data_IF_379806642619
#
_entry.id   IF_379806642619
#
_cell.length_a   1.000
_cell.length_b   1.000
_cell.length_c   1.000
_cell.angle_alpha   90.00
_cell.angle_beta   90.00
_cell.angle_gamma   90.00
#
_symmetry.space_group_name_H-M   'P 1'
#
loop_
_entity.id
_entity.type
_entity.pdbx_description
1 polymer ?
#
# COMPACT_ATOMS: atom_id res chain seq x y z
N UNK A 1 -14.32 -16.08 -7.10
CA UNK A 1 -14.34 -15.49 -6.10
C UNK A 1 -14.28 -16.24 -4.75
N UNK A 2 -15.25 -17.12 -4.50
CA UNK A 2 -15.46 -17.62 -3.20
C UNK A 2 -14.39 -18.58 -3.02
N UNK A 3 -14.00 -19.41 -3.99
CA UNK A 3 -12.30 -20.25 -3.83
C UNK A 3 -11.48 -19.53 -3.45
N UNK A 4 -10.76 -18.10 -3.79
CA UNK A 4 -10.28 -17.52 -3.85
C UNK A 4 -10.55 -16.71 -2.65
N UNK A 5 -11.11 -16.51 -1.99
CA UNK A 5 -11.91 -16.24 -0.85
C UNK A 5 -11.72 -16.43 0.33
N UNK A 6 -11.92 -18.46 0.16
CA UNK A 6 -11.65 -18.86 0.97
C UNK A 6 -9.89 -19.52 1.72
N UNK A 7 -9.14 -19.57 0.50
CA UNK A 7 -8.02 -19.67 0.21
C UNK A 7 -7.33 -18.35 0.85
N UNK A 8 -7.68 -17.47 1.15
CA UNK A 8 -7.11 -15.65 1.40
C UNK A 8 -7.33 -15.86 2.91
N UNK A 9 -8.23 -16.82 3.40
CA UNK A 9 -8.79 -16.78 5.01
C UNK A 9 -7.66 -17.08 5.96
N UNK A 10 -6.61 -18.22 5.92
CA UNK A 10 -6.09 -18.79 6.15
C UNK A 10 -4.38 -18.00 6.26
N UNK A 11 -4.64 -17.77 5.01
CA UNK A 11 -3.43 -16.37 5.21
C UNK A 11 -3.81 -14.88 5.89
N UNK A 12 -4.57 -14.37 5.86
CA UNK A 12 -5.07 -13.07 6.09
C UNK A 12 -5.41 -13.35 7.98
N UNK A 13 -5.89 -14.41 8.35
CA UNK A 13 -5.72 -14.84 9.72
C UNK A 13 -4.08 -14.83 10.53
N UNK A 14 -3.35 -15.50 9.64
CA UNK A 14 -1.97 -15.67 10.31
C UNK A 14 -1.26 -14.19 10.45
N UNK A 15 -1.51 -13.74 9.02
CA UNK A 15 -0.93 -12.11 9.12
C UNK A 15 -1.31 -11.19 9.62
N UNK A 16 -2.70 -11.21 10.52
CA UNK A 16 -3.35 -10.14 11.20
C UNK A 16 -2.74 -10.68 12.87
N UNK A 17 -2.65 -12.26 13.07
CA UNK A 17 -2.33 -12.52 14.13
C UNK A 17 -1.17 -12.11 14.68
N UNK A 18 -0.32 -12.53 13.14
CA UNK A 18 0.93 -11.57 13.99
C UNK A 18 1.39 -10.22 13.72
N UNK A 19 0.68 -9.28 13.26
CA UNK A 19 0.53 -7.75 13.20
C UNK A 19 0.12 -7.51 13.97
N UNK A 20 -1.25 -8.29 15.01
CA UNK A 20 -2.03 -7.61 15.95
C UNK A 20 -0.79 -7.51 17.62
N UNK A 21 0.10 -9.03 17.25
CA UNK A 21 0.97 -9.28 18.08
C UNK A 21 1.95 -7.85 18.12
N UNK A 22 2.40 -7.37 17.09
CA UNK A 22 3.75 -6.36 17.03
C UNK A 22 2.65 -4.42 17.40
N UNK A 23 1.42 -5.18 16.88
CA UNK A 23 0.96 -3.50 17.54
C UNK A 23 0.54 -3.74 18.99
N UNK A 24 0.26 -4.60 20.17
CA UNK A 24 0.16 -4.73 21.34
C UNK A 24 1.41 -4.46 21.81
N UNK A 25 2.32 -5.03 21.22
CA UNK A 25 3.81 -5.40 21.42
C UNK A 25 4.46 -3.54 21.30
N UNK A 26 3.91 -2.46 20.56
CA UNK A 26 4.51 -1.37 20.72
C UNK A 26 5.28 -0.71 19.89
N UNK A 27 5.57 -1.91 18.56
CA UNK A 27 6.55 -1.29 17.93
C UNK A 27 5.81 -0.34 17.08
N UNK A 28 4.65 -0.23 16.47
CA UNK A 28 4.11 0.88 16.11
C UNK A 28 4.22 2.77 16.73
N UNK A 29 4.27 2.29 17.87
CA UNK A 29 4.86 3.80 18.71
C UNK A 29 6.35 3.75 18.75
N UNK A 30 6.98 2.62 18.26
CA UNK A 30 8.62 3.05 18.13
C UNK A 30 9.19 3.15 16.50
N UNK A 31 8.44 2.67 16.00
CA UNK A 31 8.49 3.18 14.56
C UNK A 31 7.92 5.25 14.40
N UNK A 32 7.08 5.33 14.96
CA UNK A 32 6.35 6.62 15.05
C UNK A 32 7.74 7.29 15.61
N UNK A 33 8.11 7.13 16.63
CA UNK A 33 9.45 7.53 17.16
C UNK A 33 10.67 7.89 16.62
N UNK A 34 10.85 6.67 15.48
CA UNK A 34 11.75 6.68 14.26
C UNK A 34 11.80 7.93 13.62
N UNK A 35 10.71 7.96 13.38
CA UNK A 35 10.05 8.70 11.60
C UNK A 35 9.52 10.14 12.28
N UNK A 36 9.12 10.48 13.82
CA UNK A 36 9.03 11.92 13.77
C UNK A 36 10.00 12.83 13.32
N UNK A 37 11.04 12.89 13.78
CA UNK A 37 12.13 13.82 13.24
C UNK A 37 11.84 14.28 11.56
N UNK A 38 11.54 13.28 10.88
CA UNK A 38 11.25 13.68 9.18
C UNK A 38 9.97 14.29 9.19
N UNK A 39 8.78 13.20 9.65
CA UNK A 39 7.49 13.90 9.48
C UNK A 39 6.98 15.12 10.31
N UNK A 40 7.74 15.38 11.00
CA UNK A 40 7.05 16.72 12.03
C UNK A 40 8.04 18.13 10.73
N UNK A 41 8.76 17.75 10.20
CA UNK A 41 8.84 19.31 9.22
C UNK A 41 7.70 19.07 8.11
N UNK A 42 7.37 18.37 7.74
CA UNK A 42 6.00 17.79 6.58
C UNK A 42 4.29 19.15 6.90
N UNK A 43 5.06 19.21 8.57
CA UNK A 43 3.77 19.14 9.27
C UNK A 43 3.52 20.86 9.83
N UNK A 44 4.48 21.82 9.56
CA UNK A 44 5.03 23.03 9.76
C UNK A 44 3.74 24.02 10.79
N UNK A 45 2.36 23.51 9.99
CA UNK A 45 1.21 24.24 10.48
C UNK A 45 0.80 23.66 11.57
N UNK A 46 1.25 22.42 12.76
CA UNK A 46 0.94 21.78 13.59
C UNK A 46 1.38 21.88 14.82
N UNK A 47 1.00 22.83 15.92
CA UNK A 47 1.88 23.00 17.13
C UNK A 47 2.65 21.42 18.03
N UNK A 48 3.79 21.83 18.30
CA UNK A 48 4.59 20.92 18.68
C UNK A 48 4.06 19.47 19.54
N UNK A 49 3.31 20.29 20.48
CA UNK A 49 2.36 19.35 21.45
C UNK A 49 0.96 18.51 21.04
N UNK A 50 1.34 19.11 20.14
CA UNK A 50 -0.94 18.85 19.65
C UNK A 50 -0.83 17.57 19.50
N UNK A 51 -2.22 16.24 19.96
CA UNK A 51 -2.20 15.25 19.31
C UNK A 51 -2.15 14.96 18.21
N UNK A 52 -2.88 15.63 17.08
CA UNK A 52 -2.76 15.27 15.60
C UNK A 52 -1.71 14.77 15.53
N UNK A 53 -0.19 15.29 15.58
CA UNK A 53 1.29 14.83 15.85
C UNK A 53 1.21 13.46 16.12
N UNK A 54 0.92 13.22 17.03
CA UNK A 54 0.91 11.59 17.49
C UNK A 54 0.12 10.64 16.81
N UNK A 55 -1.33 10.91 16.34
CA UNK A 55 -2.43 10.30 15.69
C UNK A 55 -1.97 10.17 14.09
N UNK A 56 -1.06 10.80 13.58
CA UNK A 56 -0.96 11.02 12.15
C UNK A 56 0.85 10.16 12.01
N UNK A 57 1.31 10.23 13.29
CA UNK A 57 2.76 9.37 13.05
C UNK A 57 2.42 7.67 13.36
N UNK A 58 1.56 7.91 14.17
CA UNK A 58 0.59 6.38 14.50
C UNK A 58 0.60 5.46 13.13
N UNK A 59 -0.63 6.55 12.63
CA UNK A 59 -0.84 6.25 11.37
C UNK A 59 -0.14 6.01 10.03
N UNK A 60 0.82 6.44 9.94
CA UNK A 60 2.20 6.47 9.01
C UNK A 60 3.04 5.47 9.20
N UNK A 61 3.02 5.12 10.82
CA UNK A 61 3.69 3.81 10.93
C UNK A 61 2.76 2.67 10.49
N UNK A 62 1.42 2.39 10.96
CA UNK A 62 0.76 1.33 10.67
C UNK A 62 0.83 0.91 8.92
N UNK A 63 0.43 2.39 8.20
CA UNK A 63 0.53 1.93 7.14
C UNK A 63 1.78 1.69 6.54
N UNK A 64 3.09 2.00 6.86
CA UNK A 64 4.48 1.63 6.89
C UNK A 64 4.54 -0.04 6.43
N UNK A 65 3.64 0.00 8.28
CA UNK A 65 4.27 -1.76 8.47
C UNK A 65 3.57 -2.70 7.71
N UNK A 66 2.16 -1.89 6.89
CA UNK A 66 1.18 -3.17 6.36
C UNK A 66 -0.03 -3.34 7.12
N UNK A 67 -0.12 -2.36 8.47
CA UNK A 67 -0.71 -2.72 9.58
C UNK A 67 -2.40 -1.66 9.44
N UNK A 68 -3.54 -1.87 8.03
CA UNK A 68 -4.27 -0.60 7.83
C UNK A 68 -5.19 -1.01 8.68
N UNK A 69 -5.58 -1.97 9.22
CA UNK A 69 -6.50 -2.02 10.23
C UNK A 69 -6.56 -1.02 11.60
N UNK A 70 -5.32 -0.78 11.45
CA UNK A 70 -4.77 -0.27 12.60
C UNK A 70 -4.49 0.83 12.46
N UNK A 71 -4.09 1.63 10.90
CA UNK A 71 -3.73 2.81 10.39
C UNK A 71 -5.47 3.56 10.15
N UNK A 72 -6.17 3.19 9.85
CA UNK A 72 -7.80 3.24 9.55
C UNK A 72 -8.01 4.12 10.88
N UNK A 73 -8.46 3.53 11.61
CA UNK A 73 -9.03 4.41 13.14
C UNK A 73 -7.98 5.58 13.88
N UNK A 74 -6.63 5.27 13.04
CA UNK A 74 -5.50 6.42 13.53
C UNK A 74 -5.70 7.70 12.80
N UNK A 75 -5.86 7.20 11.35
CA UNK A 75 -6.02 8.21 10.42
C UNK A 75 -7.74 9.08 10.66
N UNK A 76 -8.61 8.55 10.37
CA UNK A 76 -9.88 9.19 11.08
C UNK A 76 -9.97 9.96 12.77
N UNK A 77 -8.67 9.60 13.48
CA UNK A 77 -8.66 10.03 14.85
C UNK A 77 -7.74 11.64 14.61
N UNK A 78 -6.49 11.25 13.52
CA UNK A 78 -5.47 12.30 12.85
C UNK A 78 -6.44 13.23 12.47
N UNK A 79 -7.41 13.17 11.69
CA UNK A 79 -8.51 14.16 10.71
C UNK A 79 -9.13 14.57 11.64
N UNK A 80 -9.72 14.35 12.44
CA UNK A 80 -10.56 14.94 13.90
C UNK A 80 -9.71 16.13 14.46
N UNK A 81 -8.56 15.90 15.21
CA UNK A 81 -7.53 16.98 15.81
C UNK A 81 -7.33 17.56 14.66
N UNK A 82 -6.81 17.54 13.63
CA UNK A 82 -6.66 18.60 12.21
C UNK A 82 -8.18 19.34 12.55
N UNK A 83 -8.90 18.84 12.11
CA UNK A 83 -9.63 19.54 12.11
C UNK A 83 -10.63 20.48 13.02
N UNK A 84 -10.16 20.45 14.02
CA UNK A 84 -10.37 20.82 15.70
C UNK A 84 -8.87 22.32 15.20
N UNK A 85 -7.80 22.50 14.57
CA UNK A 85 -7.06 23.18 14.42
C UNK A 85 -7.40 24.23 13.13
N UNK A 86 -8.25 23.38 12.31
CA UNK A 86 -8.54 23.81 11.03
C UNK A 86 -9.37 25.06 11.04
N UNK A 87 -8.94 26.75 10.97
CA UNK A 87 -9.70 27.87 11.03
C UNK A 87 -11.09 28.17 9.39
N UNK A 88 -10.69 27.39 8.97
CA UNK A 88 -11.77 27.20 7.90
C UNK A 88 -12.66 26.14 7.57
N UNK A 89 -13.66 25.49 8.27
CA UNK A 89 -14.11 24.27 8.16
C UNK A 89 -14.57 23.59 7.29
N UNK A 90 -14.90 24.38 6.03
CA UNK A 90 -15.14 23.94 5.12
C UNK A 90 -14.07 23.70 3.65
N UNK A 91 -12.94 24.15 4.14
CA UNK A 91 -12.13 23.79 2.99
C UNK A 91 -11.17 23.21 4.27
N UNK A 92 -10.63 22.24 2.86
CA UNK A 92 -8.95 21.37 4.00
C UNK A 92 -7.77 22.27 4.14
N UNK A 93 -7.29 22.21 5.45
CA UNK A 93 -6.22 22.98 5.71
C UNK A 93 -4.56 22.00 4.77
N UNK A 94 -4.01 22.74 4.86
CA UNK A 94 -2.26 22.39 4.42
C UNK A 94 -1.94 21.20 5.21
N UNK A 95 -2.05 20.82 6.68
CA UNK A 95 -1.37 19.44 7.65
C UNK A 95 -2.88 18.25 6.75
N UNK A 96 -4.11 19.05 6.70
CA UNK A 96 -5.25 17.70 6.11
C UNK A 96 -4.22 17.50 5.14
N UNK A 97 -4.26 18.10 3.56
CA UNK A 97 -3.79 17.91 2.44
C UNK A 97 -2.24 16.74 2.85
N UNK A 98 -1.78 17.66 3.39
CA UNK A 98 -0.41 16.87 3.46
C UNK A 98 -0.84 15.16 3.80
N UNK A 99 -1.63 15.34 4.61
CA UNK A 99 -1.48 14.06 5.66
C UNK A 99 -2.20 12.78 4.61
N UNK A 100 -3.28 13.24 3.74
CA UNK A 100 -3.69 12.50 2.64
C UNK A 100 -3.06 12.47 1.35
N UNK A 101 -2.39 12.82 1.10
CA UNK A 101 -1.21 12.65 0.09
C UNK A 101 -0.59 11.75 0.47
N UNK A 102 0.00 12.06 1.72
CA UNK A 102 0.80 10.54 2.30
C UNK A 102 0.65 9.16 2.63
N UNK A 103 -0.47 9.35 2.91
CA UNK A 103 -2.04 8.28 2.97
C UNK A 103 -1.83 7.24 1.88
N UNK A 104 -2.72 8.78 0.47
CA UNK A 104 -2.85 7.98 -0.60
C UNK A 104 -1.76 8.00 -1.62
N UNK A 105 -0.36 8.00 -1.30
CA UNK A 105 0.90 7.23 -1.85
C UNK A 105 1.24 6.13 -1.79
N UNK A 106 0.39 5.45 -0.34
CA UNK A 106 0.59 3.77 -0.32
C UNK A 106 1.59 3.56 0.26
N UNK A 107 2.74 4.39 0.98
CA UNK A 107 3.92 3.91 1.43
C UNK A 107 4.05 2.79 1.83
N UNK A 108 4.31 1.88 1.71
CA UNK A 108 4.21 0.13 2.42
C UNK A 108 5.23 -0.52 2.14
N UNK A 109 6.25 -1.19 3.33
CA UNK A 109 7.39 -1.93 3.59
C UNK A 109 6.89 -3.22 3.57
N UNK A 110 5.82 -3.73 3.71
CA UNK A 110 5.28 -5.43 3.91
C UNK A 110 4.50 -5.34 3.24
N UNK A 111 4.14 -5.52 1.78
CA UNK A 111 2.88 -5.58 0.92
C UNK A 111 2.39 -7.27 0.35
N UNK A 112 2.12 -7.82 1.88
CA UNK A 112 1.85 -9.01 2.58
C UNK A 112 0.22 -9.14 1.68
N UNK A 113 -0.63 -8.47 1.22
CA UNK A 113 -1.57 -8.56 0.53
C UNK A 113 -1.68 -9.19 -1.24
N UNK A 114 -0.61 -8.48 -1.34
CA UNK A 114 0.04 -8.53 -2.38
C UNK A 114 0.48 -10.06 -2.83
N UNK A 115 1.71 -10.43 -2.23
CA UNK A 115 2.38 -11.44 -1.95
C UNK A 115 1.36 -12.78 -2.01
N UNK A 116 0.04 -12.69 -0.71
CA UNK A 116 -0.61 -13.76 -0.52
C UNK A 116 -1.88 -13.84 -1.92
N UNK A 117 -2.22 -12.67 -2.41
CA UNK A 117 -3.01 -13.33 -3.51
C UNK A 117 -2.52 -13.65 -5.16
N UNK A 118 -0.58 -13.14 -4.84
CA UNK A 118 0.01 -14.53 -5.62
C UNK A 118 0.12 -15.80 -5.33
N UNK A 119 0.22 -16.39 -4.76
CA UNK A 119 0.57 -17.28 -3.92
C UNK A 119 -0.86 -18.13 -4.06
N UNK A 120 -2.07 -17.56 -3.84
CA UNK A 120 -3.34 -18.03 -4.51
C UNK A 120 -3.70 -18.24 -5.84
N UNK A 121 -3.11 -17.45 -6.09
CA UNK A 121 -3.05 -17.07 -7.88
C UNK A 121 -1.96 -18.70 -8.75
N UNK A 122 -1.58 -19.40 -7.40
CA UNK A 122 -0.36 -20.22 -8.29
C UNK A 122 1.17 -19.42 -8.68
N UNK A 123 1.48 -18.18 -8.74
CA UNK A 123 2.67 -17.81 -8.64
C UNK A 123 3.78 -18.82 -8.04
N UNK A 124 4.67 -19.09 -8.40
CA UNK A 124 6.14 -20.07 -8.09
C UNK A 124 6.73 -18.96 -7.28
N UNK A 125 6.95 -17.40 -7.36
CA UNK A 125 7.50 -16.89 -6.37
C UNK A 125 6.87 -15.62 -6.26
N UNK A 126 5.65 -16.08 -5.35
CA UNK A 126 5.03 -14.55 -4.41
C UNK A 126 5.18 -13.59 -4.32
N UNK A 127 6.52 -13.50 -3.73
CA UNK A 127 7.79 -12.59 -3.62
C UNK A 127 8.75 -11.90 -4.58
N UNK A 128 9.00 -12.49 -5.84
CA UNK A 128 9.10 -11.89 -6.76
C UNK A 128 8.78 -10.28 -7.20
N UNK A 129 7.83 -9.80 -6.91
CA UNK A 129 7.05 -8.29 -7.32
C UNK A 129 7.80 -7.46 -6.13
N UNK A 130 8.45 -7.71 -5.16
CA UNK A 130 8.43 -7.61 -3.68
C UNK A 130 9.31 -5.78 -3.99
N UNK A 131 10.51 -5.94 -4.28
CA UNK A 131 11.35 -5.42 -5.07
C UNK A 131 10.90 -4.31 -5.91
N UNK A 132 10.65 -4.57 -6.98
CA UNK A 132 9.89 -4.08 -8.19
C UNK A 132 8.34 -2.88 -7.11
N UNK A 133 8.15 -3.38 -6.42
CA UNK A 133 6.69 -2.73 -5.66
C UNK A 133 7.61 -1.80 -4.90
N UNK A 134 8.44 -1.79 -4.04
CA UNK A 134 9.31 -0.90 -3.10
C UNK A 134 9.47 0.16 -4.14
N UNK A 135 10.18 -0.12 -5.19
CA UNK A 135 9.91 0.96 -6.12
C UNK A 135 9.08 2.09 -6.69
N UNK A 136 7.80 1.22 -7.02
CA UNK A 136 6.65 1.87 -6.98
C UNK A 136 6.54 2.79 -5.94
N UNK A 137 6.39 2.33 -5.41
CA UNK A 137 5.66 2.95 -3.86
C UNK A 137 6.22 4.14 -3.24
N UNK A 138 7.76 3.87 -3.39
CA UNK A 138 8.68 4.96 -2.84
C UNK A 138 8.37 6.08 -3.96
N UNK A 139 9.00 5.42 -4.62
CA UNK A 139 8.50 6.76 -6.38
C UNK A 139 6.94 7.68 -6.24
N UNK A 140 5.83 6.93 -6.03
CA UNK A 140 4.81 7.34 -5.52
C UNK A 140 4.74 8.47 -4.83
N UNK A 141 5.17 7.85 -3.45
CA UNK A 141 5.36 8.84 -2.33
C UNK A 141 6.19 9.96 -2.62
N UNK A 142 7.43 9.88 -2.81
CA UNK A 142 8.56 11.02 -3.12
C UNK A 142 7.53 11.52 -3.80
N UNK A 143 6.97 11.62 -4.75
CA UNK A 143 6.29 12.58 -6.17
C UNK A 143 5.46 13.49 -5.18
N UNK A 144 4.69 12.19 -4.61
CA UNK A 144 3.10 12.79 -3.97
C UNK A 144 3.59 14.24 -2.79
N UNK A 145 4.87 13.83 -2.17
CA UNK A 145 5.44 14.53 -1.13
C UNK A 145 5.81 16.22 -1.34
N UNK A 146 6.40 15.57 -2.26
CA UNK A 146 7.51 16.54 -3.06
C UNK A 146 6.64 18.14 -3.91
N UNK A 147 5.69 17.45 -4.59
CA UNK A 147 4.20 18.03 -5.00
C UNK A 147 3.44 18.77 -3.90
N UNK A 148 3.32 18.42 -2.72
CA UNK A 148 2.96 18.73 -1.76
C UNK A 148 3.55 20.10 -1.18
N UNK A 149 5.16 19.87 -0.90
CA UNK A 149 5.88 20.34 -0.28
C UNK A 149 5.72 21.86 -1.27
N UNK A 150 6.54 21.38 -2.76
CA UNK A 150 5.96 22.72 -3.31
C UNK A 150 4.96 23.51 -3.54
N UNK A 151 3.62 23.12 -3.61
CA UNK A 151 2.34 23.50 -3.32
C UNK A 151 2.69 24.76 -1.83
N UNK A 152 2.56 24.12 -0.76
CA UNK A 152 2.81 24.70 0.62
C UNK A 152 4.14 25.57 1.13
N UNK A 153 5.05 25.63 0.14
CA UNK A 153 6.19 26.06 -0.09
C UNK A 153 7.01 26.04 1.38
N UNK A 154 6.77 24.04 1.64
CA UNK A 154 7.73 23.68 2.65
C UNK A 154 9.24 23.94 2.13
N UNK A 155 10.03 24.17 3.34
CA UNK A 155 11.75 24.35 2.65
C UNK A 155 11.89 22.96 2.79
N UNK A 156 12.55 22.13 1.65
CA UNK A 156 12.95 20.73 1.48
C UNK A 156 14.41 20.80 1.69
N UNK A 157 14.88 21.95 2.04
CA UNK A 157 16.83 22.19 1.90
C UNK A 157 16.69 21.93 3.87
N UNK A 158 16.41 21.71 4.82
CA UNK A 158 16.09 20.97 5.67
C UNK A 158 16.95 20.38 6.18
N UNK A 159 17.77 20.34 6.84
CA UNK A 159 18.87 18.62 6.78
C UNK A 159 18.40 17.94 7.01
N UNK A 160 16.72 17.36 7.87
CA UNK A 160 16.02 16.04 8.10
C UNK A 160 15.60 15.57 6.58
N UNK A 161 14.48 16.40 6.50
CA UNK A 161 14.27 16.51 4.38
C UNK A 161 15.10 16.42 3.71
N UNK A 162 16.18 16.57 3.76
CA UNK A 162 17.27 16.56 2.45
C UNK A 162 17.51 15.33 2.46
N UNK A 163 18.04 14.71 3.92
CA UNK A 163 18.27 13.35 4.03
C UNK A 163 17.56 12.59 3.40
N UNK A 164 16.28 12.76 4.14
CA UNK A 164 15.08 11.59 3.85
C UNK A 164 14.92 11.61 2.36
N UNK A 165 14.87 12.73 1.45
CA UNK A 165 14.24 13.17 0.08
C UNK A 165 15.58 12.25 -0.67
N UNK A 166 17.39 12.84 -0.38
CA UNK A 166 17.74 12.29 -1.03
C UNK A 166 18.02 10.66 -0.39
N UNK A 167 18.14 10.18 0.69
CA UNK A 167 17.72 8.56 1.05
C UNK A 167 17.08 8.09 0.16
N UNK A 168 15.68 8.72 -0.06
CA UNK A 168 14.39 7.82 -0.88
C UNK A 168 15.35 8.51 -2.51
N UNK A 169 15.77 9.10 -2.95
CA UNK A 169 16.31 9.17 -4.32
C UNK A 169 17.10 8.42 -4.31
N UNK A 170 18.00 7.72 -3.65
CA UNK A 170 19.63 7.36 -3.80
C UNK A 170 18.76 5.70 -3.65
N UNK A 171 18.05 5.32 -2.99
CA UNK A 171 17.29 4.03 -2.95
C UNK A 171 16.45 3.65 -3.83
N UNK A 172 15.84 4.42 -4.50
CA UNK A 172 14.86 4.47 -6.05
C UNK A 172 15.92 4.47 -7.14
N UNK A 173 16.81 5.40 -7.43
CA UNK A 173 18.09 5.33 -8.33
C UNK A 173 18.79 4.24 -7.91
N UNK A 174 19.10 3.54 -6.81
CA UNK A 174 19.66 2.50 -6.42
C UNK A 174 19.47 1.22 -7.13
N UNK A 175 18.00 1.06 -6.86
CA UNK A 175 17.38 0.26 -7.31
C UNK A 175 17.17 -0.03 -8.86
N UNK A 176 16.92 1.28 -9.21
CA UNK A 176 17.01 1.40 -10.86
C UNK A 176 18.02 0.77 -11.71
N UNK A 177 19.14 1.28 -11.12
CA UNK A 177 20.33 1.00 -11.33
C UNK A 177 20.57 -0.43 -11.38
N UNK A 178 20.43 -1.10 -10.49
CA UNK A 178 20.21 -2.43 -10.10
C UNK A 178 19.50 -2.91 -10.94
N UNK A 179 18.55 -2.93 -11.44
CA UNK A 179 17.70 -4.05 -12.03
C UNK A 179 17.82 -3.45 -13.70
N UNK A 180 18.40 -2.74 -14.01
CA UNK A 180 19.11 -2.15 -14.92
C UNK A 180 20.32 -3.36 -15.72
N UNK A 181 21.13 -3.31 -14.92
CA UNK A 181 22.47 -4.33 -14.69
C UNK A 181 21.97 -5.86 -14.68
N UNK A 182 20.78 -6.45 -13.78
CA UNK A 182 20.58 -7.38 -13.82
C UNK A 182 19.67 -8.17 -14.54
N UNK A 183 19.54 -9.65 -14.66
CA UNK A 183 18.58 -10.22 -15.46
C UNK A 183 17.55 -10.63 -14.65
N UNK A 184 16.27 -10.67 -15.65
CA UNK A 184 14.90 -11.08 -15.06
C UNK A 184 15.24 -11.99 -13.62
N UNK A 185 15.85 -13.05 -13.97
CA UNK A 185 16.12 -14.28 -13.16
C UNK A 185 16.52 -13.55 -11.60
N UNK A 186 17.57 -13.06 -11.71
CA UNK A 186 18.51 -12.18 -10.77
C UNK A 186 17.44 -11.25 -9.93
N UNK A 187 16.78 -10.60 -10.45
CA UNK A 187 16.01 -9.35 -9.63
C UNK A 187 14.95 -10.61 -8.94
N UNK A 188 14.31 -11.03 -9.67
CA UNK A 188 13.36 -12.19 -9.09
C UNK A 188 13.67 -13.05 -7.83
N UNK A 189 15.23 -13.23 -7.83
CA UNK A 189 16.04 -14.31 -6.89
C UNK A 189 15.88 -13.36 -5.82
N UNK A 190 16.91 -11.99 -5.95
CA UNK A 190 17.16 -11.31 -4.82
C UNK A 190 15.95 -10.68 -4.24
N UNK A 191 14.69 -10.22 -5.37
CA UNK A 191 13.61 -9.63 -4.79
C UNK A 191 13.20 -10.67 -3.46
N UNK A 192 12.95 -11.95 -4.00
CA UNK A 192 12.48 -13.17 -3.08
C UNK A 192 13.30 -13.43 -1.87
N UNK A 193 14.64 -13.28 -1.82
CA UNK A 193 15.30 -13.86 -0.65
C UNK A 193 15.57 -12.41 0.19
N UNK A 194 15.31 -11.29 -0.27
CA UNK A 194 15.12 -10.08 0.61
C UNK A 194 14.00 -9.72 1.00
N UNK A 195 12.90 -10.11 0.84
CA UNK A 195 11.57 -10.28 1.18
C UNK A 195 11.55 -11.55 1.66
N UNK A 196 11.85 -12.43 1.94
CA UNK A 196 12.20 -13.58 2.69
C UNK A 196 12.69 -13.23 4.54
N UNK A 197 13.73 -12.65 4.22
CA UNK A 197 14.58 -12.79 5.08
C UNK A 197 13.96 -11.59 5.83
N UNK A 198 13.66 -10.19 5.27
CA UNK A 198 13.13 -9.07 5.83
C UNK A 198 11.47 -9.84 6.88
N UNK A 199 10.32 -10.95 5.95
CA UNK A 199 9.25 -10.97 6.66
C UNK A 199 9.39 -11.90 7.76
N UNK A 200 10.47 -12.68 7.84
CA UNK A 200 11.01 -13.51 9.20
C UNK A 200 11.62 -12.34 10.30
N UNK A 201 12.65 -11.30 10.20
CA UNK A 201 12.88 -10.64 10.64
C UNK A 201 11.92 -9.60 11.33
N UNK A 202 11.20 -9.40 10.60
CA UNK A 202 9.59 -8.84 11.22
C UNK A 202 8.49 -9.44 12.16
N UNK A 203 8.82 -10.63 12.01
CA UNK A 203 7.59 -11.96 12.58
C UNK A 203 8.52 -11.70 14.43
N UNK A 204 9.81 -12.19 14.27
CA UNK A 204 10.39 -12.05 14.75
C UNK A 204 10.85 -11.29 15.94
N UNK A 205 10.91 -9.97 15.28
CA UNK A 205 10.87 -8.80 16.19
C UNK A 205 9.42 -8.71 16.71
N UNK A 206 8.19 -8.71 15.97
CA UNK A 206 7.28 -8.97 16.56
C UNK A 206 6.72 -9.72 17.81
N UNK A 207 7.47 -11.11 17.64
CA UNK A 207 7.21 -11.66 18.61
C UNK A 207 7.93 -11.65 19.99
N UNK A 208 9.26 -11.31 19.59
CA UNK A 208 10.38 -10.52 20.74
C UNK A 208 9.53 -9.05 21.34
N UNK A 209 8.98 -8.57 20.35
CA UNK A 209 8.62 -7.33 21.10
C UNK A 209 7.54 -7.81 22.34
N UNK A 210 6.03 -8.20 21.70
CA UNK A 210 5.68 -8.83 22.71
C UNK A 210 6.31 -10.05 24.17
N UNK A 211 6.87 -10.61 23.78
CA UNK A 211 7.81 -11.09 25.03
C UNK A 211 7.74 -9.80 26.00
N UNK A 212 8.62 -8.83 25.33
CA UNK A 212 9.40 -8.03 26.31
C UNK A 212 8.41 -7.06 26.92
N UNK A 213 7.06 -7.07 26.22
CA UNK A 213 6.13 -5.80 26.58
C UNK A 213 5.51 -6.51 27.69
N UNK A 214 5.42 -8.10 27.71
CA UNK A 214 4.51 -9.12 28.78
C UNK A 214 2.92 -9.37 28.62
N UNK A 215 2.95 -9.06 26.91
CA UNK A 215 1.45 -9.31 26.44
C UNK A 215 1.56 -11.13 26.28
N UNK A 216 0.33 -11.70 26.33
CA UNK A 216 -0.35 -12.92 25.86
C UNK A 216 -0.20 -13.20 24.71
N UNK A 217 1.53 -13.50 24.21
CA UNK A 217 1.37 -13.96 22.46
C UNK A 217 0.73 -14.19 22.40
N UNK A 218 -0.32 -15.43 22.41
CA UNK A 218 -0.99 -16.82 21.73
C UNK A 218 -2.28 -16.14 21.77
N UNK A 219 -3.12 -15.44 22.90
CA UNK A 219 -4.20 -14.98 22.65
C UNK A 219 -4.11 -13.83 22.04
N UNK A 220 -3.64 -12.77 21.89
CA UNK A 220 -3.22 -12.05 20.92
C UNK A 220 -2.84 -11.96 20.05
N UNK A 221 -2.17 -13.50 19.31
CA UNK A 221 -2.52 -13.82 18.23
C UNK A 221 -3.68 -14.17 17.63
N UNK A 222 -4.16 -14.91 18.62
CA UNK A 222 -5.86 -15.67 17.95
C UNK A 222 -6.91 -14.11 18.21
N UNK A 223 -6.56 -12.75 18.27
CA UNK A 223 -7.53 -11.86 18.77
C UNK A 223 -7.30 -11.16 16.80
N UNK A 224 -6.20 -11.39 16.79
CA UNK A 224 -5.59 -10.82 15.74
C UNK A 224 -6.11 -12.09 14.43
N UNK A 225 -6.11 -12.89 14.39
CA UNK A 225 -6.55 -13.78 13.36
C UNK A 225 -8.05 -14.18 13.40
N UNK A 226 -8.74 -14.10 14.50
CA UNK A 226 -10.17 -13.64 14.48
C UNK A 226 -10.26 -12.21 13.24
N UNK A 227 -9.60 -11.24 13.41
CA UNK A 227 -9.85 -10.01 12.54
C UNK A 227 -9.41 -10.58 11.64
N UNK A 228 -8.83 -11.38 11.26
CA UNK A 228 -8.40 -11.84 9.58
C UNK A 228 -9.48 -12.80 9.03
N UNK A 229 -9.83 -13.30 9.62
CA UNK A 229 -11.22 -14.28 9.40
C UNK A 229 -12.29 -13.59 8.89
N UNK A 230 -12.61 -12.42 9.80
CA UNK A 230 -13.64 -12.02 9.58
C UNK A 230 -13.39 -10.72 8.33
N UNK A 231 -12.52 -10.28 8.45
CA UNK A 231 -11.99 -9.41 6.96
C UNK A 231 -12.25 -10.08 5.77
N UNK A 232 -11.65 -11.87 6.09
CA UNK A 232 -11.68 -12.78 4.93
C UNK A 232 -13.44 -12.92 3.83
N UNK A 233 -13.91 -13.16 5.06
CA UNK A 233 -15.88 -13.13 4.69
C UNK A 233 -16.47 -11.61 4.74
N UNK A 234 -15.68 -10.63 4.80
CA UNK A 234 -16.29 -9.02 4.40
C UNK A 234 -15.89 -9.35 2.81
N UNK A 235 -14.87 -9.89 2.24
CA UNK A 235 -14.09 -9.21 0.90
C UNK A 235 -15.47 -10.26 0.07
N UNK A 236 -15.66 -11.37 0.26
CA UNK A 236 -15.77 -12.33 -0.21
C UNK A 236 -17.08 -11.93 -1.45
N UNK A 237 -18.32 -10.50 -1.22
CA UNK A 237 -19.32 -10.00 -2.10
C UNK A 237 -18.72 -9.05 -2.59
N UNK A 238 -17.97 -8.88 -2.06
CA UNK A 238 -17.01 -7.28 -3.05
C UNK A 238 -16.39 -8.29 -4.16
N UNK A 239 -15.49 -9.22 -3.80
CA UNK A 239 -14.95 -9.86 -4.60
C UNK A 239 -15.88 -11.01 -5.86
N UNK A 240 -16.85 -11.16 -5.20
CA UNK A 240 -18.09 -12.05 -6.15
C UNK A 240 -18.53 -10.91 -7.25
N UNK A 241 -18.98 -10.18 -6.46
CA UNK A 241 -19.82 -8.65 -7.72
C UNK A 241 -19.01 -8.15 -8.44
N UNK A 242 -16.94 -7.88 -8.55
CA UNK A 242 -15.92 -7.52 -9.10
C UNK A 242 -15.92 -8.47 -10.44
N UNK A 243 -15.58 -9.38 -9.69
CA UNK A 243 -15.02 -10.51 -10.70
C UNK A 243 -16.56 -11.02 -12.13
N UNK A 244 -17.69 -11.14 -11.14
CA UNK A 244 -18.74 -11.14 -12.21
C UNK A 244 -18.68 -9.83 -13.37
N UNK A 245 -18.90 -8.99 -13.02
CA UNK A 245 -18.89 -7.70 -13.80
C UNK A 245 -17.53 -7.42 -14.52
N UNK A 246 -16.17 -7.78 -13.67
CA UNK A 246 -15.36 -8.28 -15.07
C UNK A 246 -15.66 -9.03 -15.99
N UNK A 247 -16.07 -10.35 -16.20
CA UNK A 247 -16.53 -11.65 -16.76
C UNK A 247 -17.42 -11.18 -17.60
N UNK A 248 -18.37 -10.73 -17.22
CA UNK A 248 -19.45 -9.85 -17.95
C UNK A 248 -18.59 -8.98 -18.93
N UNK A 249 -18.33 -7.47 -18.84
CA UNK A 249 -17.38 -6.66 -19.56
C UNK A 249 -16.51 -7.39 -20.45
N UNK A 250 -15.47 -8.62 -20.09
CA UNK A 250 -14.92 -9.20 -20.58
C UNK A 250 -15.73 -10.08 -22.18
N UNK A 251 -16.95 -10.67 -21.36
CA UNK A 251 -17.49 -11.78 -22.39
C UNK A 251 -18.36 -10.76 -23.57
N UNK A 252 -18.88 -9.47 -23.21
CA UNK A 252 -19.58 -8.30 -24.22
C UNK A 252 -18.50 -8.07 -25.59
N UNK A 253 -16.88 -8.24 -24.99
CA UNK A 253 -16.68 -7.86 -26.26
C UNK A 253 -16.20 -5.97 -25.85
N UNK A 254 -16.65 -5.34 -24.85
CA UNK A 254 -16.18 -4.38 -24.58
C UNK A 254 -15.03 -3.96 -24.10
N UNK A 255 -14.51 -4.63 -23.07
CA UNK A 255 -12.91 -4.47 -22.41
C UNK A 255 -12.00 -4.66 -23.97
N UNK A 256 -11.82 -5.48 -24.37
CA UNK A 256 -10.95 -5.89 -25.66
C UNK A 256 -11.36 -4.74 -26.69
N UNK A 257 -12.61 -4.21 -27.65
CA UNK A 257 -12.58 -3.02 -28.13
C UNK A 257 -11.92 -1.85 -27.15
N UNK A 258 -12.05 -1.43 -26.43
CA UNK A 258 -11.23 -0.26 -25.41
C UNK A 258 -9.55 -0.91 -25.07
N UNK A 259 -9.13 -1.58 -24.88
CA UNK A 259 -7.89 -1.97 -24.54
C UNK A 259 -7.21 -2.14 -26.75
N UNK A 260 -7.82 -2.02 -27.73
CA UNK A 260 -7.91 -2.69 -28.52
C UNK A 260 -7.58 -1.56 -29.39
N UNK A 261 -8.23 -0.28 -28.77
CA UNK A 261 -8.08 1.03 -29.15
C UNK A 261 -7.19 1.96 -28.47
N UNK A 262 -6.58 1.34 -27.73
CA UNK A 262 -5.60 2.21 -27.00
C UNK A 262 -4.09 1.45 -27.19
N UNK A 263 -4.21 0.22 -27.77
CA UNK A 263 -3.54 -0.62 -28.26
C UNK A 263 -2.82 0.50 -29.89
N UNK A 264 -3.72 0.53 -30.62
CA UNK A 264 -3.49 0.88 -32.06
C UNK A 264 -3.07 2.33 -31.71
N UNK A 265 -3.52 3.33 -30.46
CA UNK A 265 -3.12 4.25 -30.59
C UNK A 265 -1.26 4.39 -29.85
N UNK A 266 -0.84 3.21 -28.95
CA UNK A 266 0.24 3.33 -28.41
C UNK A 266 0.76 2.92 -29.68
N UNK A 267 0.51 1.96 -30.24
CA UNK A 267 1.47 1.64 -31.28
C UNK A 267 1.81 2.43 -32.13
N UNK A 268 0.54 3.11 -32.85
CA UNK A 268 1.11 4.09 -33.74
C UNK A 268 1.99 5.21 -33.02
N UNK A 269 2.03 5.50 -31.74
CA UNK A 269 3.05 6.52 -31.35
C UNK A 269 4.79 5.26 -30.94
N UNK A 270 4.70 4.39 -31.69
CA UNK A 270 6.08 3.58 -31.93
C UNK A 270 6.26 3.30 -30.33
N UNK A 271 5.28 3.13 -29.20
CA UNK A 271 5.57 2.36 -28.23
C UNK A 271 5.71 1.64 -27.84
N UNK A 272 5.97 0.68 -27.03
CA UNK A 272 5.81 -1.07 -26.55
C UNK A 272 4.29 -0.94 -25.92
N UNK A 273 3.14 -2.31 -26.48
CA UNK A 273 1.86 -2.24 -25.99
C UNK A 273 2.05 -3.25 -24.89
N UNK A 274 3.00 -4.15 -24.60
CA UNK A 274 2.97 -5.13 -23.95
C UNK A 274 2.23 -4.69 -22.11
N UNK A 275 2.31 -3.66 -21.51
CA UNK A 275 1.48 -2.72 -20.76
C UNK A 275 -0.02 -2.54 -21.05
N UNK A 276 -0.70 -2.22 -22.19
CA UNK A 276 -1.72 -1.97 -22.01
C UNK A 276 -2.82 -3.48 -21.65
N UNK A 277 -2.74 -4.29 -21.61
CA UNK A 277 -3.83 -5.28 -20.91
C UNK A 277 -3.56 -5.00 -19.27
N UNK A 278 -2.66 -4.36 -18.49
CA UNK A 278 -2.49 -3.74 -17.24
C UNK A 278 -3.69 -2.60 -17.11
N UNK A 279 -3.53 -2.26 -17.81
CA UNK A 279 -4.15 -1.08 -18.31
C UNK A 279 -5.38 -0.97 -17.30
N UNK A 280 -6.30 -1.63 -17.36
CA UNK A 280 -7.93 -2.18 -16.39
C UNK A 280 -7.60 -1.54 -15.09
N UNK A 281 -6.64 -2.57 -14.68
CA UNK A 281 -6.38 -2.49 -13.36
C UNK A 281 -5.65 -0.99 -12.59
N UNK A 282 -4.80 -0.42 -13.34
CA UNK A 282 -3.78 0.96 -13.19
C UNK A 282 -5.45 1.95 -13.45
N UNK A 283 -6.46 2.10 -14.24
CA UNK A 283 -7.35 2.59 -14.28
C UNK A 283 -8.05 2.64 -13.19
N UNK A 284 -8.35 1.53 -12.79
CA UNK A 284 -9.49 1.07 -11.52
C UNK A 284 -8.68 1.37 -10.36
N UNK A 285 -7.48 1.56 -10.01
CA UNK A 285 -7.13 1.96 -8.61
C UNK A 285 -7.25 3.02 -8.17
N UNK A 286 -7.30 4.20 -8.40
CA UNK A 286 -7.90 4.98 -7.94
C UNK A 286 -9.06 5.40 -7.61
N UNK A 287 -10.28 4.67 -8.16
CA UNK A 287 -11.16 4.69 -8.41
C UNK A 287 -11.76 3.82 -7.13
N UNK A 288 -11.45 2.12 -7.20
CA UNK A 288 -12.15 1.21 -6.66
C UNK A 288 -10.73 0.23 -5.93
N UNK A 289 -9.93 0.37 -5.08
CA UNK A 289 -9.24 -1.07 -4.61
C UNK A 289 -9.63 -2.13 -4.80
N UNK A 290 -10.70 -2.64 -4.04
CA UNK A 290 -11.87 -3.44 -4.56
C UNK A 290 -12.21 -3.79 -5.90
N UNK A 291 -12.27 -3.31 -6.84
CA UNK A 291 -12.04 -3.17 -8.03
C UNK A 291 -10.90 -3.31 -9.12
N UNK A 292 -9.66 -2.96 -8.29
CA UNK A 292 -8.51 -3.03 -9.13
C UNK A 292 -7.86 -4.25 -8.83
N UNK A 293 -8.45 -4.62 -7.76
CA UNK A 293 -8.01 -6.04 -6.82
C UNK A 293 -8.43 -7.22 -7.60
N UNK A 294 -9.75 -7.40 -7.88
CA UNK A 294 -10.49 -7.83 -9.12
C UNK A 294 -9.83 -7.86 -10.24
N UNK A 295 -9.20 -6.72 -11.20
CA UNK A 295 -8.87 -6.67 -12.53
C UNK A 295 -7.51 -7.45 -12.48
N UNK A 296 -6.61 -7.06 -11.34
CA UNK A 296 -5.53 -8.10 -11.12
C UNK A 296 -5.64 -9.07 -11.28
N UNK A 297 -6.41 -9.59 -10.21
CA UNK A 297 -7.08 -11.22 -10.13
C UNK A 297 -7.43 -11.63 -10.98
N UNK A 298 -7.96 -10.79 -12.09
CA UNK A 298 -8.63 -11.28 -13.19
C UNK A 298 -7.43 -11.67 -14.48
N UNK A 299 -6.69 -10.33 -14.54
CA UNK A 299 -5.04 -10.76 -14.97
C UNK A 299 -4.51 -11.63 -15.04
N UNK A 300 -3.98 -11.88 -13.42
CA UNK A 300 -3.63 -12.97 -13.23
C UNK A 300 -3.91 -14.10 -13.42
N UNK A 301 -5.81 -14.81 -13.55
CA UNK A 301 -5.85 -15.64 -13.71
C UNK A 301 -6.25 -15.61 -15.39
N UNK A 302 -6.06 -14.71 -16.60
CA UNK A 302 -6.11 -15.07 -17.84
C UNK A 302 -4.43 -15.07 -18.09
N UNK A 303 -3.28 -14.42 -17.84
CA UNK A 303 -2.22 -14.41 -18.50
C UNK A 303 -1.25 -15.08 -17.85
N UNK A 304 -1.96 -15.73 -16.46
CA UNK A 304 -0.94 -16.25 -15.37
C UNK A 304 -0.21 -15.36 -14.49
N UNK A 305 0.32 -15.60 -13.31
CA UNK A 305 0.72 -15.06 -12.29
C UNK A 305 1.83 -14.59 -12.27
N UNK A 306 2.70 -15.08 -12.97
CA UNK A 306 4.34 -15.04 -13.20
C UNK A 306 4.34 -14.57 -14.58
N UNK A 307 3.11 -14.64 -15.76
CA UNK A 307 3.54 -13.26 -16.58
C UNK A 307 3.99 -11.67 -15.84
N UNK A 308 4.33 -10.95 -17.72
CA UNK A 308 4.45 -9.59 -17.08
C UNK A 308 3.53 -8.97 -16.95
N UNK A 309 2.49 -9.65 -17.09
CA UNK A 309 1.05 -8.68 -17.28
C UNK A 309 0.17 -9.13 -15.36
N UNK A 310 0.77 -10.46 -15.54
CA UNK A 310 0.60 -10.51 -13.67
C UNK A 310 1.09 -9.65 -13.01
N UNK A 311 2.63 -9.51 -12.88
CA UNK A 311 3.30 -8.82 -12.39
C UNK A 311 3.08 -7.63 -12.18
N UNK A 312 2.58 -7.03 -13.22
CA UNK A 312 2.54 -5.66 -13.04
C UNK A 312 1.40 -5.04 -12.51
N UNK A 313 0.33 -6.05 -12.78
CA UNK A 313 -1.36 -5.45 -12.27
C UNK A 313 -1.01 -5.73 -10.47
N UNK A 314 0.05 -6.41 -10.07
CA UNK A 314 0.55 -6.55 -9.00
C UNK A 314 1.30 -5.48 -8.60
N UNK A 315 1.97 -5.28 -9.03
CA UNK A 315 3.02 -3.88 -9.07
C UNK A 315 1.81 -2.68 -8.70
N UNK A 316 1.06 -2.82 -9.78
CA UNK A 316 0.30 -1.26 -9.78
C UNK A 316 -0.99 -1.52 -8.11
N UNK A 317 -1.39 -2.41 -8.35
CA UNK A 317 -2.32 -2.74 -7.15
C UNK A 317 -1.63 -2.58 -5.72
N UNK A 318 -0.57 -2.29 -5.67
CA UNK A 318 0.85 -2.35 -4.32
C UNK A 318 0.98 -1.28 -4.27
N UNK A 319 1.38 -0.80 -5.43
CA UNK A 319 1.63 0.72 -5.63
C UNK A 319 1.05 2.40 -4.99
N UNK A 320 -0.15 2.12 -4.53
CA UNK A 320 -0.62 3.34 -3.87
C UNK A 320 -1.84 2.98 -3.78
N UNK A 321 -2.29 3.97 -2.58
CA UNK A 321 -3.60 3.71 -2.01
C UNK A 321 -4.40 4.26 -2.60
N UNK A 322 -6.02 3.38 -2.54
CA UNK A 322 -7.00 4.38 -3.48
C UNK A 322 -7.79 5.61 -3.26
N UNK A 323 -6.98 6.21 -4.22
CA UNK A 323 -6.80 7.64 -3.87
C UNK A 323 -8.66 8.29 -3.59
N UNK A 324 -9.61 8.17 -4.12
CA UNK A 324 -10.79 8.98 -4.26
C UNK A 324 -11.51 8.17 -2.66
N UNK A 325 -11.13 6.71 -2.81
CA UNK A 325 -11.78 6.36 -1.17
C UNK A 325 -10.99 6.76 0.02
N UNK A 326 -9.41 7.48 -0.48
CA UNK A 326 -9.01 7.93 1.05
C UNK A 326 -9.83 9.29 0.89
N UNK A 327 -9.60 9.72 -0.54
CA UNK A 327 -10.26 11.35 0.39
C UNK A 327 -11.64 11.18 0.70
N UNK A 328 -12.65 10.15 0.32
CA UNK A 328 -14.33 10.20 0.98
C UNK A 328 -13.74 10.06 2.22
N UNK A 329 -13.52 9.18 2.64
CA UNK A 329 -12.99 8.67 4.12
C UNK A 329 -12.69 9.48 5.31
N UNK A 330 -11.50 10.08 4.79
CA UNK A 330 -10.85 11.39 5.76
C UNK A 330 -11.71 12.47 5.76
N UNK A 331 -12.31 12.97 4.46
CA UNK A 331 -13.19 14.25 5.06
C UNK A 331 -14.45 14.12 4.91
N UNK A 332 -14.91 12.88 4.35
CA UNK A 332 -16.07 12.52 5.03
C UNK A 332 -16.60 12.15 6.65
N UNK A 333 -14.90 12.17 7.32
CA UNK A 333 -14.92 12.31 8.54
C UNK A 333 -15.35 13.43 9.84
N UNK A 334 -15.17 14.50 9.07
CA UNK A 334 -14.90 15.65 9.02
C UNK A 334 -16.35 16.34 8.80
N UNK A 335 -16.56 16.17 8.17
CA UNK A 335 -17.55 17.00 7.96
C UNK A 335 -17.98 17.66 6.24
#
# INVERSE_FOLDING_TARGET
>A
GFEISLGLTGVLALWLGIMKIGEKGGVIQAFARLTAPVFSKLFPGIPKDHPATGSIFMCISANLLGLDNAATPMGLKAMKELQELNTQKDSASDPMIMFLCINASGLTLIPVSIMTYRAQMGAANPADVFLPLMLATFSSTLVAILAVCFKQRINILQRNLLLFFGGMIAFIGGLALLFGMMSQQSVSLYSTLFANILLFSIICGFIISGIRKKINVYDTFIEGAKEGFQTAVTIIPYLIAVLVAIAVFRASGAMDFLIGGIRMGVSAAGLDTQFVEGLPTMLMKPLSGSGARGMMLDAMNTYGADSFIGRLCSIVQGSSDTTFYVVALYFGSVG
#
